data_IF_857397116000
#
_entry.id   IF_857397116000
#
_cell.length_a   1.000
_cell.length_b   1.000
_cell.length_c   1.000
_cell.angle_alpha   90.00
_cell.angle_beta   90.00
_cell.angle_gamma   90.00
#
_symmetry.space_group_name_H-M   'P 1'
#
loop_
_entity.id
_entity.type
_entity.pdbx_description
1 polymer ?
#
# COMPACT_ATOMS: atom_id res chain seq x y z
N UNK A 1 -2.79 -18.39 22.42
CA UNK A 1 -2.41 -19.38 23.44
C UNK A 1 -1.44 -19.27 24.58
N UNK A 2 -0.31 -19.15 23.99
CA UNK A 2 0.83 -18.93 25.08
C UNK A 2 0.77 -17.75 25.83
N UNK A 3 0.56 -16.74 24.78
CA UNK A 3 0.57 -14.80 25.53
C UNK A 3 -0.46 -14.93 27.16
N UNK A 4 -1.39 -15.68 27.24
CA UNK A 4 -2.53 -15.36 27.79
C UNK A 4 -2.49 -16.73 29.37
N UNK A 5 -1.57 -17.38 28.63
CA UNK A 5 -1.11 -18.46 30.05
C UNK A 5 0.38 -17.89 30.61
N UNK A 6 1.06 -17.26 29.70
CA UNK A 6 2.16 -16.47 30.44
C UNK A 6 1.49 -15.30 31.06
N UNK A 7 0.63 -14.47 30.83
CA UNK A 7 -0.08 -13.51 31.85
C UNK A 7 -0.74 -13.88 33.33
N UNK A 8 -1.66 -15.17 32.94
CA UNK A 8 -2.08 -15.87 34.29
C UNK A 8 -1.14 -15.87 35.06
N UNK A 9 0.27 -16.74 34.90
CA UNK A 9 1.45 -16.76 35.44
C UNK A 9 1.71 -15.63 36.32
N UNK A 10 2.40 -14.58 35.68
CA UNK A 10 2.80 -13.43 36.52
C UNK A 10 2.12 -12.46 37.25
N UNK A 11 0.50 -12.28 36.87
CA UNK A 11 -0.37 -11.94 38.17
C UNK A 11 -0.44 -12.89 39.17
N UNK A 12 -0.43 -14.35 39.10
CA UNK A 12 -0.39 -15.28 40.27
C UNK A 12 1.08 -14.90 40.78
N UNK A 13 2.13 -14.76 40.23
CA UNK A 13 3.60 -14.12 41.04
C UNK A 13 3.11 -13.23 41.49
N UNK A 14 2.78 -11.97 41.40
CA UNK A 14 2.25 -10.81 41.81
C UNK A 14 1.40 -10.80 43.27
N UNK A 15 0.25 -11.75 43.16
CA UNK A 15 -0.22 -11.89 44.17
C UNK A 15 0.40 -12.45 45.17
N UNK A 16 1.24 -13.47 44.79
CA UNK A 16 2.21 -14.00 46.23
C UNK A 16 3.05 -13.06 46.63
N UNK A 17 3.77 -12.44 46.00
CA UNK A 17 4.56 -11.51 46.06
C UNK A 17 4.07 -10.54 47.39
N UNK A 18 3.17 -10.22 46.69
CA UNK A 18 2.62 -8.77 47.58
C UNK A 18 1.80 -9.70 49.00
N UNK A 19 1.68 -11.11 49.31
CA UNK A 19 1.19 -11.73 50.75
C UNK A 19 2.81 -11.93 51.28
N UNK A 20 3.43 -11.88 50.96
CA UNK A 20 5.15 -12.65 51.47
C UNK A 20 5.52 -11.12 52.16
N UNK A 21 5.55 -9.98 51.27
CA UNK A 21 6.26 -8.80 52.18
C UNK A 21 5.49 -8.38 53.26
N UNK A 22 6.30 -8.03 54.75
CA UNK A 22 5.03 -7.48 55.57
C UNK A 22 4.76 -5.81 55.84
N UNK A 23 6.59 -5.35 55.00
CA UNK A 23 5.96 -4.13 55.00
C UNK A 23 5.75 -3.61 54.11
N UNK A 24 4.99 -2.44 54.16
CA UNK A 24 4.30 -1.66 52.92
C UNK A 24 4.88 -0.61 51.98
N UNK A 25 5.72 -0.35 52.67
CA UNK A 25 7.01 0.68 51.12
C UNK A 25 7.48 -0.59 50.44
N UNK A 26 8.13 -1.86 51.05
CA UNK A 26 8.55 -3.01 50.03
C UNK A 26 7.74 -3.11 48.79
N UNK A 27 5.78 -3.43 49.70
CA UNK A 27 4.83 -4.16 48.71
C UNK A 27 4.59 -2.89 46.95
N UNK A 28 4.39 -1.51 47.98
CA UNK A 28 3.97 -0.74 46.71
C UNK A 28 5.52 -1.28 45.65
N UNK A 29 6.95 -0.82 45.95
CA UNK A 29 7.96 -0.81 45.19
C UNK A 29 7.50 -2.19 43.96
N UNK A 30 7.53 -3.59 45.09
CA UNK A 30 7.36 -4.77 44.18
C UNK A 30 6.42 -4.59 43.07
N UNK A 31 5.38 -3.91 43.41
CA UNK A 31 4.22 -4.00 42.82
C UNK A 31 4.72 -3.11 41.24
N UNK A 32 4.77 -1.97 41.65
CA UNK A 32 5.71 -1.05 40.84
C UNK A 32 6.57 -1.28 39.65
N UNK A 33 7.70 -2.24 39.78
CA UNK A 33 8.39 -2.75 39.26
C UNK A 33 7.93 -3.95 38.26
N UNK A 34 7.00 -4.79 38.94
CA UNK A 34 5.94 -5.62 37.83
C UNK A 34 5.66 -5.42 36.84
N UNK A 35 4.64 -4.22 37.43
CA UNK A 35 3.75 -3.55 36.71
C UNK A 35 4.63 -3.11 35.46
N UNK A 36 5.62 -2.38 36.07
CA UNK A 36 6.69 -1.61 34.58
C UNK A 36 6.96 -2.91 33.83
N UNK A 37 8.05 -4.20 34.52
CA UNK A 37 8.05 -5.37 33.44
C UNK A 37 6.88 -5.86 32.50
N UNK A 38 5.95 -6.07 33.20
CA UNK A 38 4.95 -6.50 32.02
C UNK A 38 4.79 -5.20 31.30
N UNK A 39 4.08 -3.94 31.61
CA UNK A 39 4.47 -2.85 30.30
C UNK A 39 5.55 -2.79 29.20
N UNK A 40 6.71 -3.14 29.74
CA UNK A 40 8.29 -3.34 28.72
C UNK A 40 7.79 -4.76 27.70
N UNK A 41 7.95 -5.31 28.38
CA UNK A 41 7.53 -6.98 27.75
C UNK A 41 6.62 -7.26 26.67
N UNK A 42 5.12 -6.34 27.11
CA UNK A 42 4.17 -6.75 26.48
C UNK A 42 4.00 -5.15 25.29
N UNK A 43 4.08 -4.09 26.25
CA UNK A 43 4.50 -3.23 25.27
C UNK A 43 5.81 -3.39 24.38
N UNK A 44 6.40 -3.32 24.62
CA UNK A 44 7.46 -3.39 23.33
C UNK A 44 7.08 -5.11 21.93
N UNK A 45 6.43 -5.57 23.11
CA UNK A 45 6.03 -6.39 21.88
C UNK A 45 4.46 -5.98 21.08
N UNK A 46 3.95 -4.94 21.03
CA UNK A 46 2.55 -4.19 20.74
C UNK A 46 3.47 -3.29 20.45
N UNK A 47 4.52 -2.60 20.31
CA UNK A 47 4.83 -1.23 19.82
C UNK A 47 5.13 -1.62 18.34
N UNK A 48 5.62 -2.75 17.88
CA UNK A 48 6.24 -2.89 16.57
C UNK A 48 4.48 -3.36 16.32
N UNK A 49 3.42 -3.74 16.68
CA UNK A 49 2.20 -3.49 15.79
C UNK A 49 1.61 -2.20 15.70
N UNK A 50 1.64 -1.60 16.61
CA UNK A 50 1.14 0.11 16.90
C UNK A 50 2.11 0.66 15.93
N UNK A 51 3.48 0.73 16.14
CA UNK A 51 4.64 1.63 15.29
C UNK A 51 5.32 0.55 14.76
N UNK A 52 5.07 0.03 14.16
CA UNK A 52 5.58 -1.13 13.38
C UNK A 52 5.87 -0.14 12.09
N UNK A 53 7.22 -0.68 11.13
CA UNK A 53 7.83 0.54 10.20
C UNK A 53 6.28 0.64 9.27
N UNK A 54 5.98 1.77 9.29
CA UNK A 54 4.17 2.36 9.13
C UNK A 54 4.26 1.10 7.89
N UNK A 55 2.98 0.19 7.56
CA UNK A 55 2.55 -0.47 6.56
C UNK A 55 2.61 0.35 5.45
N UNK A 56 3.16 0.41 4.54
CA UNK A 56 3.53 0.71 3.16
C UNK A 56 2.42 0.70 2.31
N UNK A 57 1.09 1.02 3.23
CA UNK A 57 -0.38 0.93 2.71
C UNK A 57 -0.87 0.48 1.30
N UNK A 58 -1.41 0.86 0.44
CA UNK A 58 -1.50 0.56 -0.83
C UNK A 58 -0.16 0.86 -1.49
N UNK A 59 0.78 1.19 -1.38
CA UNK A 59 2.06 1.54 -1.89
C UNK A 59 2.79 0.26 -1.82
N UNK A 60 2.60 -0.90 -1.26
CA UNK A 60 3.59 -1.63 -0.83
C UNK A 60 3.55 -2.98 -1.87
N UNK A 61 4.71 -3.62 -1.51
CA UNK A 61 5.11 -4.44 -2.84
C UNK A 61 3.65 -5.65 -3.13
N UNK A 62 3.37 -5.98 -1.76
CA UNK A 62 2.12 -6.86 -1.85
C UNK A 62 0.91 -6.31 -3.19
N UNK A 63 0.46 -5.14 -2.93
CA UNK A 63 -0.25 -4.16 -3.49
C UNK A 63 -0.17 -4.42 -4.85
N UNK A 64 1.34 -4.18 -5.32
CA UNK A 64 2.30 -4.35 -6.31
C UNK A 64 1.94 -5.38 -7.12
N UNK A 65 2.15 -6.93 -6.81
CA UNK A 65 1.95 -8.03 -6.58
C UNK A 65 0.60 -8.25 -6.98
N UNK A 66 -0.72 -7.56 -5.94
CA UNK A 66 -2.07 -7.93 -6.21
C UNK A 66 -2.54 -7.71 -7.78
N UNK A 67 -2.00 -6.28 -8.13
CA UNK A 67 -2.25 -5.64 -9.58
C UNK A 67 -1.67 -6.45 -10.16
N UNK A 68 -0.49 -6.66 -10.44
CA UNK A 68 0.32 -7.25 -11.29
C UNK A 68 -0.26 -8.72 -11.51
N UNK A 69 -0.71 -9.32 -10.67
CA UNK A 69 -1.26 -10.88 -11.04
C UNK A 69 -2.77 -10.86 -11.58
N UNK A 70 -3.75 -9.58 -11.48
CA UNK A 70 -5.28 -8.97 -11.64
C UNK A 70 -5.32 -8.29 -13.35
N UNK A 71 -3.67 -7.80 -13.09
CA UNK A 71 -3.66 -7.01 -15.03
C UNK A 71 -3.26 -8.15 -16.03
N UNK A 72 -2.10 -9.10 -15.60
CA UNK A 72 -1.79 -10.26 -15.94
C UNK A 72 -3.16 -11.21 -16.66
N UNK A 73 -4.28 -11.13 -15.81
CA UNK A 73 -5.38 -12.11 -16.03
C UNK A 73 -6.00 -11.11 -17.18
N UNK A 74 -6.07 -10.18 -17.75
CA UNK A 74 -6.69 -9.16 -18.82
C UNK A 74 -5.75 -9.24 -20.23
N UNK A 75 -6.89 -9.75 -21.32
CA UNK A 75 -6.38 -10.19 -22.57
C UNK A 75 -6.49 -8.60 -23.44
N UNK A 76 -7.59 -7.87 -22.51
CA UNK A 76 -8.04 -6.87 -23.65
C UNK A 76 -8.83 -5.12 -22.25
N UNK A 77 -8.46 -4.06 -22.99
CA UNK A 77 -9.34 -3.21 -22.10
C UNK A 77 -10.50 -3.83 -21.43
N UNK A 78 -11.22 -4.21 -22.54
CA UNK A 78 -12.78 -4.82 -21.62
C UNK A 78 -12.37 -5.88 -20.63
N UNK A 79 -11.63 -6.28 -20.23
CA UNK A 79 -10.67 -7.34 -18.80
C UNK A 79 -10.74 -6.36 -17.93
N UNK A 80 -9.62 -5.61 -18.26
CA UNK A 80 -9.20 -4.28 -17.57
C UNK A 80 -10.89 -3.42 -16.75
N UNK A 81 -11.63 -3.14 -17.80
CA UNK A 81 -12.94 -2.76 -17.45
C UNK A 81 -13.25 -3.49 -16.30
N UNK A 82 -13.61 -4.64 -16.45
CA UNK A 82 -14.45 -5.59 -15.67
C UNK A 82 -13.86 -5.90 -14.41
N UNK A 83 -12.30 -5.48 -14.16
CA UNK A 83 -11.64 -5.44 -12.68
C UNK A 83 -11.60 -4.83 -11.52
N UNK A 84 -11.27 -3.30 -12.94
CA UNK A 84 -10.70 -2.25 -11.86
C UNK A 84 -11.91 -0.93 -12.00
N UNK A 85 -11.85 0.10 -11.62
CA UNK A 85 -12.30 0.89 -11.65
C UNK A 85 -11.68 2.38 -12.43
N UNK A 86 -12.04 2.18 -13.70
CA UNK A 86 -11.27 3.13 -15.10
C UNK A 86 -11.65 4.31 -14.93
N UNK A 87 -10.41 5.32 -15.52
CA UNK A 87 -10.78 6.21 -16.21
C UNK A 87 -10.01 6.58 -16.87
N UNK A 88 -9.51 7.53 -17.27
CA UNK A 88 -8.78 8.53 -18.42
C UNK A 88 -7.93 10.13 -17.88
N UNK A 89 -7.62 10.11 -18.12
CA UNK A 89 -7.61 11.69 -18.84
C UNK A 89 -7.51 12.62 -20.03
N UNK A 90 -8.26 13.44 -20.29
CA UNK A 90 -8.78 14.44 -21.54
C UNK A 90 -7.87 15.52 -21.19
N UNK A 91 -7.22 15.90 -22.36
CA UNK A 91 -6.77 17.41 -22.17
C UNK A 91 -7.83 18.12 -22.35
N UNK A 92 -8.02 19.65 -22.02
CA UNK A 92 -8.62 21.24 -21.72
C UNK A 92 -8.39 21.66 -23.00
N UNK A 93 -9.03 22.37 -23.07
CA UNK A 93 -9.02 23.72 -23.99
C UNK A 93 -7.94 25.04 -23.65
N UNK A 94 -7.78 24.51 -22.43
CA UNK A 94 -6.81 25.88 -21.50
C UNK A 94 -5.65 24.82 -20.86
N UNK A 95 -5.15 24.38 -21.34
CA UNK A 95 -3.34 23.48 -21.10
C UNK A 95 -4.09 22.90 -19.32
N UNK A 96 -4.84 22.33 -19.21
CA UNK A 96 -5.10 21.68 -18.57
C UNK A 96 -5.45 20.08 -18.59
N UNK A 97 -5.36 19.25 -17.81
CA UNK A 97 -6.04 17.65 -17.61
C UNK A 97 -6.51 17.29 -17.42
N UNK A 98 -8.11 16.82 -17.22
CA UNK A 98 -9.38 16.61 -16.76
C UNK A 98 -9.50 15.01 -16.27
N UNK A 99 -9.46 13.98 -15.66
CA UNK A 99 -10.05 13.03 -14.76
C UNK A 99 -11.01 12.66 -15.73
N UNK A 100 -11.75 11.64 -16.01
CA UNK A 100 -12.76 11.24 -16.37
C UNK A 100 -13.43 9.93 -16.61
N UNK A 101 -13.88 9.54 -15.44
CA UNK A 101 -14.47 8.28 -15.42
C UNK A 101 -14.93 7.24 -16.55
N UNK A 102 -14.20 6.09 -16.53
CA UNK A 102 -14.97 5.19 -17.69
C UNK A 102 -16.15 5.10 -17.33
N UNK A 103 -17.34 5.12 -18.17
CA UNK A 103 -18.59 4.80 -17.56
C UNK A 103 -19.19 3.04 -17.53
N UNK A 104 -18.00 2.06 -18.81
CA UNK A 104 -18.04 0.82 -18.66
C UNK A 104 -17.57 0.23 -17.58
N UNK A 105 -16.89 0.74 -16.66
CA UNK A 105 -15.64 0.12 -15.40
C UNK A 105 -16.84 -0.97 -14.11
N UNK A 106 -16.17 -1.15 -13.63
CA UNK A 106 -16.40 -2.20 -12.42
C UNK A 106 -16.81 -0.68 -11.27
N UNK A 107 -17.88 -0.14 -11.07
CA UNK A 107 -18.17 0.71 -10.18
C UNK A 107 -18.17 0.26 -8.71
N UNK A 108 -17.95 -0.95 -8.08
CA UNK A 108 -18.03 -1.09 -6.95
C UNK A 108 -16.87 -1.89 -6.64
N UNK A 109 -15.55 -1.53 -7.93
CA UNK A 109 -13.96 -1.57 -7.33
C UNK A 109 -13.45 -0.83 -6.71
N UNK A 110 -12.50 -1.68 -5.67
CA UNK A 110 -11.38 -0.88 -4.81
C UNK A 110 -10.35 -0.33 -5.11
N UNK A 111 -10.24 -0.79 -6.29
CA UNK A 111 -8.74 -0.60 -7.30
C UNK A 111 -9.28 0.55 -8.85
N UNK A 112 -8.22 1.06 -8.35
CA UNK A 112 -8.50 2.20 -9.89
C UNK A 112 -7.32 1.73 -10.79
N UNK A 113 -7.55 2.07 -12.19
CA UNK A 113 -6.70 1.76 -13.30
C UNK A 113 -6.77 3.16 -14.48
N UNK A 114 -5.69 3.61 -14.39
CA UNK A 114 -5.84 4.68 -16.15
C UNK A 114 -5.75 4.02 -16.99
N UNK A 115 -6.75 4.22 -18.18
CA UNK A 115 -6.53 3.93 -19.32
C UNK A 115 -5.88 4.93 -20.54
N UNK A 116 -5.28 3.93 -21.31
CA UNK A 116 -4.21 4.73 -22.64
C UNK A 116 -4.61 4.10 -23.78
N UNK A 117 -5.51 4.69 -24.65
CA UNK A 117 -6.00 3.89 -25.89
C UNK A 117 -5.13 4.79 -26.77
N UNK A 118 -4.03 4.01 -27.66
CA UNK A 118 -3.24 4.46 -28.56
C UNK A 118 -3.55 4.83 -30.08
N UNK A 119 -3.48 5.73 -30.98
CA UNK A 119 -3.89 5.61 -32.33
C UNK A 119 -3.43 4.50 -33.14
N UNK A 120 -2.45 3.91 -32.71
CA UNK A 120 -2.08 2.92 -33.40
C UNK A 120 -2.55 1.47 -33.22
N UNK A 121 -3.30 1.83 -32.39
CA UNK A 121 -4.13 0.66 -31.45
C UNK A 121 -3.70 0.12 -30.41
N UNK A 122 -2.59 0.65 -30.40
CA UNK A 122 -1.81 0.26 -29.17
C UNK A 122 -2.69 0.30 -27.57
N UNK A 123 -2.59 -0.52 -26.08
CA UNK A 123 -3.36 0.22 -25.17
C UNK A 123 -2.15 -0.33 -24.16
N UNK A 124 -2.58 0.83 -22.76
CA UNK A 124 -1.83 1.02 -21.85
C UNK A 124 -2.94 0.94 -20.32
N UNK A 125 -2.79 0.02 -19.30
CA UNK A 125 -3.96 0.39 -18.39
C UNK A 125 -2.58 0.32 -17.44
N UNK A 126 -2.97 1.65 -16.25
CA UNK A 126 -2.11 1.79 -15.27
C UNK A 126 -2.97 1.92 -13.55
N UNK A 127 -2.82 0.53 -13.07
CA UNK A 127 -3.24 0.31 -11.89
C UNK A 127 -2.57 1.44 -11.10
N UNK A 128 -2.81 1.88 -9.99
CA UNK A 128 -2.32 3.03 -8.95
C UNK A 128 -2.49 3.39 -7.90
N UNK A 129 -1.70 3.44 -6.77
CA UNK A 129 -1.91 3.72 -5.41
C UNK A 129 -1.33 5.39 -5.38
N UNK A 130 -1.86 6.57 -4.83
CA UNK A 130 -1.46 7.75 -4.34
C UNK A 130 -0.69 7.58 -2.84
N UNK A 131 0.09 8.20 -3.02
CA UNK A 131 1.35 8.38 -2.18
C UNK A 131 0.86 8.74 -1.04
N UNK A 132 -0.67 10.21 -0.55
CA UNK A 132 -1.18 10.47 -0.12
C UNK A 132 -1.11 9.66 1.43
N UNK A 133 -0.85 10.33 2.35
CA UNK A 133 -1.20 9.40 3.63
C UNK A 133 -0.48 7.99 3.78
N UNK A 134 0.78 7.59 3.17
CA UNK A 134 1.15 6.44 3.03
C UNK A 134 2.58 6.77 2.66
N UNK A 135 3.30 6.65 4.15
CA UNK A 135 5.20 6.36 3.99
C UNK A 135 5.88 5.59 2.97
N UNK A 136 4.96 4.94 2.27
CA UNK A 136 5.88 4.00 1.24
C UNK A 136 6.22 4.84 -0.07
N UNK A 137 5.64 5.73 -0.28
CA UNK A 137 5.27 6.17 -1.31
C UNK A 137 4.21 5.82 -2.23
N UNK A 138 3.64 6.22 -3.51
CA UNK A 138 2.82 5.43 -4.48
C UNK A 138 3.53 4.09 -5.02
N UNK A 139 2.44 3.66 -5.53
CA UNK A 139 2.72 2.47 -6.68
C UNK A 139 2.17 2.60 -7.66
N UNK A 140 2.59 2.76 -9.25
CA UNK A 140 2.14 2.04 -10.35
C UNK A 140 2.44 0.93 -11.00
N UNK A 141 1.10 0.07 -11.49
CA UNK A 141 1.92 -0.97 -12.31
C UNK A 141 0.86 -0.78 -13.16
N UNK A 142 1.67 -1.29 -15.11
CA UNK A 142 1.39 -1.33 -15.80
C UNK A 142 1.48 -2.62 -16.78
N UNK A 143 0.40 -2.45 -17.78
CA UNK A 143 0.49 -3.55 -18.66
C UNK A 143 -0.56 -3.13 -19.60
N UNK A 144 1.14 -3.48 -20.65
CA UNK A 144 0.10 -3.01 -21.86
C UNK A 144 -0.50 -4.29 -22.97
N UNK A 145 -0.44 -3.65 -24.45
CA UNK A 145 -1.31 -4.72 -25.30
C UNK A 145 -0.05 -5.95 -25.54
N UNK A 146 0.66 -5.82 -25.37
CA UNK A 146 1.67 -6.86 -25.42
C UNK A 146 2.24 -7.96 -24.30
N UNK A 147 1.31 -7.29 -23.33
CA UNK A 147 1.23 -8.18 -21.93
C UNK A 147 2.46 -8.50 -21.57
N UNK A 148 3.24 -6.76 -21.67
CA UNK A 148 4.54 -6.61 -20.56
C UNK A 148 3.79 -5.54 -19.59
N UNK A 149 4.56 -6.18 -18.35
CA UNK A 149 3.68 -5.73 -16.99
C UNK A 149 5.10 -4.60 -16.60
N UNK A 150 5.22 -3.62 -16.02
CA UNK A 150 5.98 -2.65 -14.74
C UNK A 150 5.41 -2.81 -13.96
N UNK A 151 6.39 -2.28 -13.08
CA UNK A 151 5.48 -2.11 -11.32
C UNK A 151 6.91 -1.11 -11.19
N UNK A 152 5.93 0.32 -10.77
CA UNK A 152 6.56 1.67 -10.41
C UNK A 152 6.76 1.88 -8.79
N UNK A 153 7.63 2.19 -8.49
CA UNK A 153 7.28 2.90 -6.75
C UNK A 153 7.45 4.28 -6.98
N UNK A 154 7.49 5.36 -6.18
CA UNK A 154 7.99 6.54 -5.77
C UNK A 154 6.76 7.26 -5.51
N UNK A 155 6.75 9.03 -5.72
CA UNK A 155 6.06 9.78 -5.19
C UNK A 155 4.63 9.54 -6.37
N UNK A 156 3.35 9.58 -5.69
CA UNK A 156 2.41 9.58 -6.85
C UNK A 156 1.07 10.49 -6.26
N UNK A 157 1.12 11.77 -7.19
CA UNK A 157 -0.14 12.72 -6.25
C UNK A 157 -1.23 12.55 -6.94
N UNK A 158 -2.06 11.92 -6.42
CA UNK A 158 -3.35 11.52 -6.87
C UNK A 158 -3.26 10.35 -7.43
N UNK A 159 -3.74 10.95 -8.69
CA UNK A 159 -3.45 10.26 -9.69
C UNK A 159 -2.51 10.36 -10.57
N UNK A 160 -1.81 9.58 -11.52
CA UNK A 160 -0.85 9.48 -11.50
C UNK A 160 -0.90 9.68 -13.27
N UNK A 161 -0.01 10.82 -14.24
CA UNK A 161 -0.39 11.83 -14.94
C UNK A 161 1.12 11.57 -15.66
N UNK A 162 0.88 10.98 -16.93
CA UNK A 162 1.25 10.58 -18.10
C UNK A 162 1.70 10.62 -19.34
N UNK A 163 2.23 11.99 -19.85
CA UNK A 163 2.25 12.42 -21.42
C UNK A 163 3.15 11.37 -22.24
N UNK A 164 2.08 11.24 -23.64
CA UNK A 164 2.73 10.46 -24.89
C UNK A 164 2.15 10.07 -25.80
N UNK A 165 2.04 10.24 -26.56
CA UNK A 165 1.70 9.80 -27.81
C UNK A 165 1.45 8.12 -28.60
N UNK A 166 2.55 7.63 -27.28
CA UNK A 166 2.94 6.09 -27.60
C UNK A 166 3.49 5.94 -26.51
N UNK A 167 3.76 4.29 -26.24
CA UNK A 167 4.10 3.42 -24.76
C UNK A 167 5.25 4.12 -24.30
N UNK A 168 6.24 4.18 -25.56
CA UNK A 168 7.80 4.84 -25.08
C UNK A 168 7.86 6.02 -24.05
N UNK A 169 7.08 6.60 -24.92
CA UNK A 169 6.37 8.08 -24.43
C UNK A 169 6.52 8.21 -23.16
N UNK A 170 4.79 7.66 -22.87
CA UNK A 170 4.03 7.66 -21.50
C UNK A 170 5.33 6.56 -20.42
N UNK A 171 5.85 5.73 -21.03
CA UNK A 171 7.23 5.18 -19.88
C UNK A 171 8.02 5.76 -19.70
N UNK A 172 8.58 6.56 -20.78
CA UNK A 172 9.70 7.86 -20.27
C UNK A 172 9.38 8.86 -19.71
N UNK A 173 7.84 9.31 -19.62
CA UNK A 173 7.11 10.21 -18.83
C UNK A 173 7.50 9.80 -17.34
N UNK A 174 7.17 8.40 -17.16
CA UNK A 174 6.51 7.75 -15.57
C UNK A 174 8.42 7.64 -14.70
N UNK A 175 9.23 7.64 -15.45
CA UNK A 175 10.44 7.50 -15.02
C UNK A 175 11.08 9.03 -14.97
N UNK A 176 10.38 10.20 -15.46
CA UNK A 176 11.63 11.57 -16.09
C UNK A 176 11.07 12.37 -14.35
N UNK A 177 11.66 13.85 -13.99
CA UNK A 177 11.28 14.78 -13.30
C UNK A 177 10.02 15.12 -14.14
N UNK A 178 8.90 15.87 -13.05
CA UNK A 178 9.56 16.52 -11.53
C UNK A 178 9.40 15.12 -10.07
N UNK A 179 8.66 13.92 -10.76
CA UNK A 179 8.86 12.74 -9.30
C UNK A 179 9.06 11.85 -10.32
N UNK A 180 9.94 11.21 -10.52
CA UNK A 180 10.34 10.14 -10.97
C UNK A 180 10.27 8.92 -10.27
N UNK A 181 9.57 8.10 -10.97
CA UNK A 181 9.34 6.35 -10.78
C UNK A 181 10.07 5.43 -10.39
N UNK A 182 10.64 5.02 -9.83
CA UNK A 182 11.91 4.11 -10.03
C UNK A 182 11.03 2.41 -10.93
N UNK A 183 11.26 1.99 -11.50
CA UNK A 183 10.87 0.92 -12.20
C UNK A 183 11.50 -0.65 -10.87
N UNK A 184 10.66 -1.30 -11.06
CA UNK A 184 11.42 -2.50 -9.42
C UNK A 184 11.17 -4.15 -10.64
N UNK A 185 11.64 -4.51 -10.93
CA UNK A 185 11.53 -6.30 -10.62
C UNK A 185 10.73 -6.72 -9.63
N UNK A 186 9.40 -6.94 -9.78
CA UNK A 186 8.77 -8.26 -8.86
C UNK A 186 9.59 -9.41 -9.86
N UNK A 187 9.99 -10.07 -8.76
CA UNK A 187 11.13 -11.58 -8.99
C UNK A 187 9.60 -12.65 -10.11
N UNK A 188 10.04 -13.17 -11.00
CA UNK A 188 9.21 -14.09 -12.03
C UNK A 188 8.65 -14.63 -10.96
#
# INVERSE_FOLDING_TARGET
MIAIVVLIGLLGAVVIISRSVKNKALRCISISVVLGLILVLFGTSLLPRVLGPPSLGKGSYRHARLWRDKLAACNSLDDVRRQFNCGRWQGTLHEGYTHIPDPNTLRDGNTWALLYDFPDGDWLAMAYADSHNTWGGGTVVTRDNTGRIRVFFGHVCGRPFAEGESLEEVYACLIRPPSPLREVLLGQ
#
